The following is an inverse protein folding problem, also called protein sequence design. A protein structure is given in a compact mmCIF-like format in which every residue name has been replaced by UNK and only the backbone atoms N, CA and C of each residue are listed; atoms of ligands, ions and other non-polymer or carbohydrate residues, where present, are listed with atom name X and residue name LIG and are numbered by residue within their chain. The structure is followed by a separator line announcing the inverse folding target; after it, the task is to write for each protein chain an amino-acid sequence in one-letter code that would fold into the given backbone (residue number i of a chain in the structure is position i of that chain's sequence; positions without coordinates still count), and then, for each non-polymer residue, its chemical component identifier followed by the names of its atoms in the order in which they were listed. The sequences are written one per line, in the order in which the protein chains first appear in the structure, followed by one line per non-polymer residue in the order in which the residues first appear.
data_IF_642792986897
#
_entry.id   IF_642792986897
#
_cell.length_a   1.000
_cell.length_b   1.000
_cell.length_c   1.000
_cell.angle_alpha   90.00
_cell.angle_beta   90.00
_cell.angle_gamma   90.00
#
_symmetry.space_group_name_H-M   'P 1'
#
loop_
_entity.id
_entity.type
_entity.pdbx_description
1 polymer ?
#
# COMPACT_ATOMS: atom_id res chain seq x y z
N UNK A 1 14.75 25.06 6.84
CA UNK A 1 14.13 24.22 7.76
C UNK A 1 12.46 24.38 7.70
N UNK A 2 11.49 25.24 7.01
CA UNK A 2 10.29 25.13 7.17
C UNK A 2 10.11 24.43 5.11
N UNK A 3 11.23 24.65 4.62
CA UNK A 3 10.89 24.19 3.02
C UNK A 3 10.86 22.43 3.18
N UNK A 4 12.09 21.99 3.96
CA UNK A 4 12.62 20.56 4.28
C UNK A 4 10.93 19.59 4.83
N UNK A 5 10.54 20.74 5.73
CA UNK A 5 9.09 19.88 6.47
C UNK A 5 8.05 20.01 5.13
N UNK A 6 8.15 21.16 4.56
CA UNK A 6 6.52 21.07 3.69
C UNK A 6 7.31 19.54 2.59
N UNK A 7 8.52 19.67 1.90
CA UNK A 7 9.16 18.70 0.88
C UNK A 7 8.53 17.02 2.03
N UNK A 8 8.91 17.19 3.03
CA UNK A 8 8.37 15.92 4.07
C UNK A 8 7.01 15.23 4.02
N UNK A 9 6.41 16.56 4.32
CA UNK A 9 5.12 16.65 4.46
C UNK A 9 4.29 16.41 3.15
N UNK A 10 4.83 16.41 2.07
CA UNK A 10 4.23 16.56 0.74
C UNK A 10 4.30 15.31 -0.38
N UNK A 11 5.81 14.35 0.02
CA UNK A 11 6.45 13.00 0.47
C UNK A 11 4.92 12.23 0.28
N UNK A 12 4.72 12.41 2.50
CA UNK A 12 3.70 11.56 2.90
C UNK A 12 2.33 11.67 2.77
N UNK A 13 2.14 13.12 2.04
CA UNK A 13 0.63 13.29 1.82
C UNK A 13 0.41 12.72 0.21
N UNK A 14 1.31 12.56 -0.58
CA UNK A 14 1.43 11.64 -1.54
C UNK A 14 1.27 10.67 -1.86
N UNK A 15 1.91 9.70 -0.89
CA UNK A 15 2.06 8.32 -0.94
C UNK A 15 1.25 7.72 -0.25
N UNK A 16 -0.04 8.50 0.84
CA UNK A 16 -1.13 8.55 1.30
C UNK A 16 -2.36 8.48 0.37
N UNK A 17 -2.22 9.63 -0.43
CA UNK A 17 -3.00 10.02 -1.84
C UNK A 17 -3.27 9.19 -2.55
N UNK A 18 -2.11 8.35 -3.14
CA UNK A 18 -1.87 7.95 -4.01
C UNK A 18 -2.69 6.47 -3.93
N UNK A 19 -1.59 5.85 -3.00
CA UNK A 19 -2.62 4.73 -2.88
C UNK A 19 -4.13 4.35 -2.33
N UNK A 20 -4.28 5.08 -1.73
CA UNK A 20 -5.74 5.64 -1.85
C UNK A 20 -6.58 5.20 -2.65
N UNK A 21 -6.14 6.41 -3.94
CA UNK A 21 -7.03 6.43 -5.21
C UNK A 21 -6.67 5.16 -5.97
N UNK A 22 -5.47 4.81 -5.97
CA UNK A 22 -4.96 3.61 -6.56
C UNK A 22 -5.19 2.77 -6.37
N UNK A 23 -4.92 1.82 -5.13
CA UNK A 23 -5.82 0.87 -4.87
C UNK A 23 -6.55 1.06 -4.20
N UNK A 24 -7.34 1.54 -3.87
CA UNK A 24 -9.25 1.60 -3.82
C UNK A 24 -10.29 2.25 -4.27
N UNK A 25 -9.43 3.03 -4.77
CA UNK A 25 -10.08 3.57 -5.94
C UNK A 25 -10.02 3.07 -7.50
N UNK A 26 -8.96 2.89 -7.65
CA UNK A 26 -8.76 2.13 -9.11
C UNK A 26 -8.81 0.95 -9.41
N UNK A 27 -7.63 -0.12 -8.59
CA UNK A 27 -7.58 -1.28 -8.68
C UNK A 27 -8.32 -2.53 -8.40
N UNK A 28 -8.99 -1.90 -6.89
CA UNK A 28 -10.58 -2.67 -6.46
C UNK A 28 -11.65 -2.77 -7.75
N UNK A 29 -11.71 -1.93 -7.80
CA UNK A 29 -12.91 -1.67 -8.72
C UNK A 29 -12.56 -2.16 -10.12
N UNK A 30 -11.62 -2.28 -10.36
CA UNK A 30 -10.84 -3.18 -11.88
C UNK A 30 -10.56 -4.16 -11.80
N UNK A 31 -10.52 -4.81 -10.39
CA UNK A 31 -10.20 -6.20 -10.07
C UNK A 31 -10.92 -6.82 -9.16
N UNK A 32 -12.68 -7.24 -9.65
CA UNK A 32 -13.28 -7.74 -8.22
C UNK A 32 -12.79 -9.25 -8.27
N UNK A 33 -11.43 -9.34 -7.08
CA UNK A 33 -11.40 -10.73 -6.73
C UNK A 33 -12.58 -10.96 -5.18
N UNK A 34 -12.96 -12.10 -5.62
CA UNK A 34 -13.37 -12.53 -4.20
C UNK A 34 -12.72 -12.66 -2.60
N UNK A 35 -13.09 -12.04 -1.95
CA UNK A 35 -12.48 -12.78 -0.71
C UNK A 35 -12.94 -14.05 -0.24
N UNK A 36 -11.82 -14.88 0.54
CA UNK A 36 -11.69 -15.69 1.16
C UNK A 36 -13.15 -16.64 1.47
N UNK A 37 -13.10 -15.93 2.69
CA UNK A 37 -14.32 -16.11 3.21
C UNK A 37 -15.73 -15.82 2.63
N UNK A 38 -15.91 -15.03 1.50
CA UNK A 38 -17.00 -14.82 0.62
C UNK A 38 -16.93 -15.86 -0.10
N UNK A 39 -15.89 -16.78 -0.18
CA UNK A 39 -15.84 -18.05 -1.09
C UNK A 39 -16.65 -19.37 -0.20
N UNK A 40 -16.20 -18.66 1.00
CA UNK A 40 -16.85 -19.90 2.24
C UNK A 40 -18.54 -19.69 2.33
N UNK A 41 -18.79 -18.60 2.32
CA UNK A 41 -19.92 -17.84 2.90
C UNK A 41 -21.40 -17.95 1.41
N UNK A 42 -20.48 -18.10 0.32
CA UNK A 42 -21.79 -18.06 -0.99
C UNK A 42 -20.83 -18.71 -2.07
N UNK A 43 -22.08 -19.98 -2.27
CA UNK A 43 -21.75 -21.54 -2.94
C UNK A 43 -21.15 -20.78 -4.64
N UNK A 44 -22.16 -20.14 -5.41
CA UNK A 44 -21.62 -19.11 -6.30
C UNK A 44 -20.25 -19.02 -6.24
N UNK A 45 -19.45 -18.29 -5.27
CA UNK A 45 -17.90 -17.99 -5.31
C UNK A 45 -17.05 -19.06 -5.31
N UNK A 46 -16.04 -18.82 -6.30
CA UNK A 46 -15.03 -19.80 -6.64
C UNK A 46 -13.71 -19.15 -5.99
N UNK A 47 -12.89 -19.42 -5.96
CA UNK A 47 -11.11 -19.14 -5.72
C UNK A 47 -10.88 -18.92 -7.59
N UNK A 48 -10.63 -17.23 -7.33
CA UNK A 48 -10.12 -16.62 -8.97
C UNK A 48 -8.39 -16.24 -8.52
N UNK A 49 -7.42 -16.72 -9.65
CA UNK A 49 -6.28 -16.22 -9.45
C UNK A 49 -6.22 -14.84 -9.51
N UNK A 50 -5.04 -14.00 -8.88
CA UNK A 50 -4.75 -12.77 -8.79
C UNK A 50 -5.23 -12.15 -10.50
N UNK A 51 -4.47 -13.27 -11.30
CA UNK A 51 -4.06 -12.65 -12.91
C UNK A 51 -5.62 -12.88 -13.47
N UNK A 52 -6.64 -13.20 -12.57
CA UNK A 52 -7.78 -13.76 -14.16
C UNK A 52 -9.00 -12.49 -13.64
N UNK A 53 -8.41 -11.28 -12.89
CA UNK A 53 -8.80 -10.47 -13.49
C UNK A 53 -10.75 -10.29 -12.47
N UNK A 54 -10.97 -11.19 -12.09
CA UNK A 54 -11.87 -11.28 -11.18
C UNK A 54 -13.06 -12.25 -11.35
N UNK A 55 -14.37 -12.02 -10.76
CA UNK A 55 -15.61 -12.44 -10.85
C UNK A 55 -17.02 -12.41 -12.14
N UNK A 56 -16.72 -12.72 -12.89
CA UNK A 56 -18.04 -12.30 -14.14
C UNK A 56 -19.33 -12.35 -13.04
N UNK A 57 -20.34 -11.62 -14.03
CA UNK A 57 -21.63 -11.26 -13.26
C UNK A 57 -21.44 -10.97 -11.88
N UNK A 58 -20.60 -10.63 -10.87
CA UNK A 58 -20.51 -9.81 -9.80
C UNK A 58 -21.49 -9.03 -9.69
N UNK A 59 -22.40 -7.95 -10.85
CA UNK A 59 -23.35 -7.16 -10.74
C UNK A 59 -25.02 -7.56 -10.53
N UNK A 60 -24.91 -9.15 -11.08
CA UNK A 60 -25.71 -9.89 -10.53
C UNK A 60 -26.20 -10.41 -9.20
N UNK A 61 -24.83 -11.39 -8.93
CA UNK A 61 -24.48 -11.38 -7.15
C UNK A 61 -25.00 -9.99 -6.65
N UNK A 62 -24.56 -9.35 -6.68
CA UNK A 62 -24.36 -8.34 -5.78
C UNK A 62 -25.93 -7.86 -5.75
N UNK A 63 -26.71 -7.50 -6.32
CA UNK A 63 -28.39 -7.48 -7.24
C UNK A 63 -29.13 -8.57 -6.61
N UNK A 64 -28.59 -9.19 -6.53
CA UNK A 64 -29.38 -10.55 -5.52
C UNK A 64 -28.83 -10.61 -3.88
N UNK A 65 -28.64 -9.19 -3.64
CA UNK A 65 -27.93 -8.97 -2.09
C UNK A 65 -26.66 -9.76 -1.55
N UNK A 66 -25.97 -10.15 -2.66
CA UNK A 66 -24.31 -10.51 -1.90
C UNK A 66 -23.69 -9.33 -1.64
N UNK A 67 -22.79 -9.30 -0.34
CA UNK A 67 -22.31 -7.90 -0.29
C UNK A 67 -21.32 -7.64 -1.09
N UNK A 68 -21.24 -6.36 -1.63
CA UNK A 68 -19.90 -6.19 -2.74
C UNK A 68 -19.04 -6.04 -2.12
N UNK A 69 -18.73 -5.90 -0.46
CA UNK A 69 -17.30 -5.96 0.12
C UNK A 69 -16.79 -7.54 -0.21
N UNK A 70 -17.50 -8.51 -0.52
CA UNK A 70 -16.90 -10.18 -0.77
C UNK A 70 -16.54 -9.82 -2.46
N UNK A 71 -16.52 -9.01 -2.70
CA UNK A 71 -15.23 -9.02 -4.25
C UNK A 71 -14.01 -7.91 -4.03
N UNK A 72 -13.90 -7.45 -2.68
CA UNK A 72 -12.81 -6.13 -2.76
C UNK A 72 -11.31 -7.03 -2.42
N UNK A 73 -11.13 -7.89 -2.37
CA UNK A 73 -9.91 -8.76 -2.39
C UNK A 73 -8.67 -8.14 -2.68
N UNK A 74 -8.79 -7.92 -4.10
CA UNK A 74 -7.14 -7.66 -4.32
C UNK A 74 -7.12 -5.96 -4.71
N UNK A 75 -6.27 -5.66 -4.51
CA UNK A 75 -5.08 -5.81 -3.61
C UNK A 75 -5.09 -5.31 -2.01
N UNK A 76 -4.39 -5.51 -1.28
CA UNK A 76 -4.65 -5.64 0.13
C UNK A 76 -4.85 -4.08 0.47
N UNK A 77 -6.23 -3.44 0.72
CA UNK A 77 -5.41 -1.55 1.16
C UNK A 77 -5.21 -1.82 2.35
N UNK A 78 -5.83 -2.44 3.26
CA UNK A 78 -4.99 -2.49 4.79
C UNK A 78 -3.33 -2.45 4.63
N UNK A 79 -2.74 -3.50 3.89
CA UNK A 79 -1.44 -3.74 4.08
C UNK A 79 -0.29 -2.52 3.08
N UNK A 80 -1.45 -1.98 2.12
CA UNK A 80 -0.37 -0.78 1.84
C UNK A 80 -0.27 -0.13 2.77
N UNK A 81 -1.95 0.42 3.16
CA UNK A 81 -1.74 1.47 4.12
C UNK A 81 -0.60 1.73 5.46
N UNK A 82 -0.46 0.36 5.95
CA UNK A 82 0.18 -0.67 7.49
C UNK A 82 1.57 -0.05 6.33
N UNK A 83 2.23 -0.43 5.35
CA UNK A 83 3.16 -0.26 4.66
C UNK A 83 3.68 1.25 4.37
N UNK A 84 2.72 2.12 4.37
CA UNK A 84 2.94 3.66 4.25
C UNK A 84 3.95 4.15 5.25
N UNK A 85 4.11 2.99 7.09
CA UNK A 85 5.20 3.74 7.82
C UNK A 85 6.37 3.94 7.18
N UNK A 86 6.73 3.03 6.40
CA UNK A 86 8.06 2.74 6.16
C UNK A 86 8.50 4.01 5.50
N UNK A 87 7.93 5.55 4.92
CA UNK A 87 8.29 6.77 4.95
C UNK A 87 8.96 7.01 5.97
N UNK A 88 8.81 6.67 7.06
CA UNK A 88 9.20 7.05 8.53
C UNK A 88 10.84 6.87 8.49
N UNK A 89 11.59 6.06 8.07
CA UNK A 89 12.51 5.55 7.88
C UNK A 89 13.27 6.53 6.83
N UNK A 90 12.61 7.17 6.06
CA UNK A 90 12.91 8.43 5.34
C UNK A 90 13.07 9.86 6.21
N UNK A 91 12.62 9.84 7.04
CA UNK A 91 12.63 10.99 7.76
C UNK A 91 14.14 11.74 8.05
N UNK A 92 13.97 12.71 8.15
CA UNK A 92 15.70 13.49 8.12
C UNK A 92 16.00 13.66 9.62
N UNK A 93 16.10 11.90 10.41
CA UNK A 93 16.95 12.17 11.64
C UNK A 93 18.10 12.79 11.71
N UNK A 94 18.41 13.43 13.00
CA UNK A 94 19.34 14.26 13.45
C UNK A 94 20.28 13.83 14.57
N UNK A 95 21.54 14.25 14.67
CA UNK A 95 22.15 13.76 15.68
C UNK A 95 23.13 12.23 15.72
N UNK A 96 23.80 12.10 16.42
CA UNK A 96 24.40 10.82 17.04
C UNK A 96 23.85 9.46 16.51
N UNK A 97 22.42 9.48 16.88
CA UNK A 97 21.44 8.06 16.87
C UNK A 97 20.87 7.50 15.42
N UNK A 98 21.30 9.18 14.31
CA UNK A 98 20.45 8.72 13.42
C UNK A 98 20.37 7.95 12.45
N UNK A 99 21.20 7.08 12.30
CA UNK A 99 21.73 5.82 11.49
C UNK A 99 20.56 4.58 12.48
N UNK A 100 20.24 4.91 13.52
CA UNK A 100 19.92 3.54 14.41
C UNK A 100 18.12 3.79 14.61
N UNK A 101 17.70 5.31 14.20
CA UNK A 101 16.75 5.89 14.69
C UNK A 101 16.03 5.18 13.28
N UNK A 102 16.62 5.48 11.98
CA UNK A 102 16.39 5.16 10.69
C UNK A 102 15.66 3.53 10.80
N UNK A 103 17.02 2.99 11.03
CA UNK A 103 16.79 1.36 11.11
C UNK A 103 15.90 0.72 12.19
N UNK A 104 15.25 1.42 13.55
CA UNK A 104 14.29 1.12 14.40
C UNK A 104 13.46 1.83 13.59
N UNK A 105 13.10 2.89 13.13
CA UNK A 105 11.78 2.70 12.51
C UNK A 105 11.52 1.92 11.05
N UNK A 106 11.85 1.66 10.37
CA UNK A 106 12.37 0.68 9.40
C UNK A 106 11.67 -0.35 9.59
N UNK A 107 12.44 -1.09 10.77
CA UNK A 107 12.31 -2.49 10.96
C UNK A 107 10.84 -2.66 11.77
N UNK A 108 10.37 -1.61 12.71
CA UNK A 108 9.34 -1.27 13.56
C UNK A 108 7.80 -1.40 12.40
N UNK A 109 8.30 -0.26 11.30
CA UNK A 109 7.30 -0.31 10.25
C UNK A 109 7.05 -1.52 9.25
N UNK A 110 8.33 -2.64 9.52
CA UNK A 110 7.95 -3.82 9.05
C UNK A 110 7.13 -4.82 9.78
N UNK A 111 7.57 -4.73 10.84
CA UNK A 111 6.94 -5.44 11.65
C UNK A 111 5.55 -5.65 11.79
N UNK A 112 4.78 -4.19 12.11
CA UNK A 112 3.63 -3.36 11.97
C UNK A 112 2.92 -4.37 10.57
N UNK A 113 3.77 -4.32 9.03
CA UNK A 113 3.26 -4.43 8.37
C UNK A 113 3.09 -5.84 7.91
N UNK A 114 3.59 -6.72 8.50
CA UNK A 114 3.59 -8.56 8.85
C UNK A 114 2.32 -8.98 9.25
N UNK A 115 2.75 -8.21 10.42
CA UNK A 115 1.30 -7.86 11.72
C UNK A 115 -0.03 -8.03 11.09
N UNK A 116 -0.32 -6.55 10.64
CA UNK A 116 -1.42 -6.53 9.82
C UNK A 116 -1.56 -6.95 8.59
N UNK A 117 -1.03 -7.67 7.61
CA UNK A 117 -1.00 -8.41 6.40
C UNK A 117 -1.79 -10.18 6.73
N UNK A 118 -0.93 -10.86 8.18
CA UNK A 118 -1.08 -11.78 8.62
C UNK A 118 -2.64 -12.10 9.35
N UNK A 119 -3.03 -10.87 10.03
CA UNK A 119 -4.36 -10.66 10.36
C UNK A 119 -5.77 -10.45 9.27
N UNK A 120 -5.03 -9.89 8.12
CA UNK A 120 -6.21 -9.84 7.07
C UNK A 120 -6.20 -11.19 6.55
N UNK A 121 -5.37 -12.06 6.33
CA UNK A 121 -5.53 -13.24 6.19
C UNK A 121 -6.44 -14.12 6.84
N UNK A 122 -5.49 -13.98 8.17
CA UNK A 122 -6.48 -14.88 9.47
C UNK A 122 -8.18 -14.86 9.44
N UNK A 123 -8.20 -13.48 9.44
CA UNK A 123 -9.67 -13.21 9.16
C UNK A 123 -10.43 -13.01 7.64
N UNK A 124 -9.52 -14.45 6.79
CA UNK A 124 -10.44 -14.51 5.52
C UNK A 124 -10.78 -13.36 4.78
N UNK A 125 -10.23 -11.95 5.00
CA UNK A 125 -10.33 -11.08 4.03
C UNK A 125 -9.88 -11.20 3.19
N UNK A 126 -8.30 -11.51 3.01
CA UNK A 126 -7.39 -11.26 1.57
C UNK A 126 -6.64 -12.87 1.74
N UNK A 127 -6.03 -12.95 0.49
CA UNK A 127 -5.13 -13.75 -0.23
C UNK A 127 -3.32 -13.26 0.24
N UNK A 128 -2.51 -14.39 0.18
CA UNK A 128 -1.05 -13.99 0.82
C UNK A 128 -0.90 -13.33 -0.54
N UNK A 129 -1.44 -13.37 -1.99
CA UNK A 129 -0.71 -12.73 -3.25
C UNK A 129 -1.64 -10.87 -2.97
N UNK A 130 -2.61 -10.82 -2.44
CA UNK A 130 -3.25 -10.00 -2.20
C UNK A 130 -3.02 -8.38 -1.09
N UNK A 131 -1.84 -9.29 -0.54
CA UNK A 131 -0.94 -8.69 0.90
C UNK A 131 0.13 -8.62 0.13
N UNK A 132 0.46 -9.16 -0.50
CA UNK A 132 1.53 -8.86 -1.25
C UNK A 132 2.11 -7.86 -1.88
N UNK A 133 0.97 -8.09 -3.25
CA UNK A 133 0.65 -7.19 -3.96
C UNK A 133 0.42 -5.78 -3.37
N UNK A 134 -0.75 -5.47 -2.28
CA UNK A 134 -0.58 -4.23 -1.82
C UNK A 134 0.72 -3.63 -1.01
N UNK A 135 1.42 -4.50 -0.44
CA UNK A 135 2.94 -3.83 -0.61
C UNK A 135 3.41 -3.42 -1.48
N UNK A 136 3.48 -3.98 -2.21
CA UNK A 136 4.73 -4.20 -3.23
C UNK A 136 3.88 -2.33 -4.35
N UNK A 137 2.85 -2.74 -4.28
CA UNK A 137 2.26 -1.22 -4.88
C UNK A 137 2.61 -0.12 -3.96
N UNK A 138 2.58 0.22 -2.41
CA UNK A 138 2.76 0.85 -1.49
C UNK A 138 4.48 0.87 -1.39
N UNK A 139 5.01 0.08 -1.74
CA UNK A 139 6.71 0.77 -1.86
C UNK A 139 7.07 1.13 -3.22
N UNK A 140 6.19 0.85 -4.17
CA UNK A 140 6.58 1.21 -5.35
C UNK A 140 6.41 3.21 -5.40
N UNK A 141 5.16 3.07 -4.65
CA UNK A 141 4.75 4.75 -4.88
C UNK A 141 5.64 5.21 -3.52
N UNK A 142 5.97 4.89 -2.44
CA UNK A 142 6.90 5.35 -1.75
C UNK A 142 8.27 6.35 -2.83
N UNK A 143 8.54 5.13 -3.39
CA UNK A 143 9.75 5.07 -4.28
C UNK A 143 9.47 6.15 -5.51
N UNK A 144 8.55 6.06 -5.72
CA UNK A 144 8.08 6.94 -7.09
C UNK A 144 8.00 8.47 -6.38
N UNK A 145 7.01 8.94 -5.11
CA UNK A 145 7.40 9.79 -3.97
C UNK A 145 8.92 10.22 -3.72
N UNK A 146 9.84 9.79 -2.84
CA UNK A 146 10.88 9.77 -3.13
C UNK A 146 11.93 10.14 -4.43
N UNK A 147 11.86 9.79 -5.45
CA UNK A 147 11.98 10.27 -6.68
C UNK A 147 11.83 11.79 -7.55
N UNK A 148 10.45 12.20 -7.54
CA UNK A 148 9.88 13.11 -7.04
C UNK A 148 10.03 14.61 -6.24
N UNK A 149 10.03 14.19 -5.24
CA UNK A 149 10.02 15.25 -4.22
C UNK A 149 11.33 15.35 -3.48
N UNK A 150 11.91 14.23 -2.95
CA UNK A 150 13.15 14.39 -2.51
C UNK A 150 14.24 14.33 -3.25
N UNK A 151 14.43 13.44 -4.18
CA UNK A 151 15.67 13.68 -4.98
C UNK A 151 16.21 14.89 -5.91
N UNK A 152 14.79 15.43 -6.58
CA UNK A 152 14.70 16.53 -7.67
C UNK A 152 15.06 17.96 -6.67
N UNK A 153 14.82 18.07 -5.58
CA UNK A 153 15.29 19.34 -4.67
C UNK A 153 16.66 19.10 -4.19
N UNK A 154 17.86 18.28 -4.39
CA UNK A 154 18.65 18.48 -4.56
C UNK A 154 19.38 19.82 -5.18
N UNK A 155 20.12 20.66 -5.32
CA UNK A 155 20.87 21.56 -6.02
C UNK A 155 22.16 20.80 -6.52
N UNK A 156 22.07 20.15 -7.57
CA UNK A 156 23.72 19.74 -8.75
C UNK A 156 24.47 20.54 -7.50
N UNK A 157 25.53 20.40 -6.95
CA UNK A 157 26.86 21.08 -6.82
C UNK A 157 27.20 21.81 -7.88
N UNK A 158 27.32 23.33 -8.00
CA UNK A 158 28.08 23.76 -8.72
C UNK A 158 29.45 23.30 -8.84
N UNK A 159 29.75 22.12 -9.48
CA UNK A 159 31.66 22.21 -9.68
C UNK A 159 31.90 23.01 -10.43
N UNK A 160 31.83 24.24 -9.99
CA UNK A 160 33.15 25.44 -10.62
C UNK A 160 33.91 25.50 -9.65
N UNK A 161 35.10 24.45 -9.14
CA UNK A 161 36.20 24.91 -8.76
C UNK A 161 36.83 25.56 -10.33
N UNK A 162 37.70 27.07 -9.75
CA UNK A 162 38.66 27.80 -10.61
C UNK A 162 40.21 26.62 -10.62
#
# INVERSE_FOLDING_TARGET
ARSDMARWALFALLALITQEILVNGVIKLAWPRPRMRGIAAVPELSFQPWWDGGVDGRLELIARGVDKDLFKSFPSGHTATAASLLALAALPFSGTHAERSRTVAFWCAVAYTVIVASARILAGAHFLTDVTCGFAVQVLMLLAADALVLRRGTPKGDSREP
#
